data_IF_515869568326
#
_entry.id   IF_515869568326
#
_cell.length_a   1.000
_cell.length_b   1.000
_cell.length_c   1.000
_cell.angle_alpha   90.00
_cell.angle_beta   90.00
_cell.angle_gamma   90.00
#
_symmetry.space_group_name_H-M   'P 1'
#
loop_
_entity.id
_entity.type
_entity.pdbx_description
1 polymer ?
#
# COMPACT_ATOMS: atom_id res chain seq x y z
N UNK A 1 -8.22 -4.93 -10.63
CA UNK A 1 -9.71 -4.57 -10.79
C UNK A 1 -10.30 -5.24 -11.94
N UNK A 2 -9.86 -5.58 -13.27
CA UNK A 2 -10.65 -5.96 -14.88
C UNK A 2 -10.89 -7.13 -13.69
N UNK A 3 -10.39 -8.21 -13.02
CA UNK A 3 -10.23 -9.85 -12.57
C UNK A 3 -11.88 -9.77 -11.73
N UNK A 4 -11.83 -8.82 -10.70
CA UNK A 4 -13.22 -8.46 -9.95
C UNK A 4 -14.08 -7.37 -10.39
N UNK A 5 -13.66 -7.03 -11.69
CA UNK A 5 -15.27 -6.39 -12.41
C UNK A 5 -15.72 -7.58 -13.47
N UNK A 6 -14.86 -8.64 -13.99
CA UNK A 6 -15.47 -9.59 -14.07
C UNK A 6 -15.91 -10.85 -13.72
N UNK A 7 -16.06 -10.64 -12.67
CA UNK A 7 -16.81 -11.17 -11.35
C UNK A 7 -18.06 -10.39 -10.82
N UNK A 8 -18.27 -9.31 -11.03
CA UNK A 8 -19.48 -8.45 -10.89
C UNK A 8 -19.47 -7.68 -9.67
N UNK A 9 -17.98 -6.60 -9.79
CA UNK A 9 -18.15 -5.98 -8.85
C UNK A 9 -17.44 -4.49 -9.42
N UNK A 10 -18.26 -3.49 -8.87
CA UNK A 10 -17.84 -2.23 -9.14
C UNK A 10 -16.65 -1.95 -8.54
N UNK A 11 -15.39 -1.78 -9.66
CA UNK A 11 -14.57 -1.14 -8.75
C UNK A 11 -13.44 0.33 -9.39
N UNK A 12 -13.27 1.02 -8.03
CA UNK A 12 -12.86 2.23 -8.17
C UNK A 12 -11.67 2.08 -7.86
N UNK A 13 -10.62 2.81 -8.40
CA UNK A 13 -8.96 3.17 -8.47
C UNK A 13 -9.22 5.08 -8.27
N UNK A 14 -8.20 5.45 -7.66
CA UNK A 14 -8.24 7.07 -8.39
C UNK A 14 -6.47 7.36 -7.98
N UNK A 15 -6.07 8.46 -8.72
CA UNK A 15 -4.72 8.84 -8.85
C UNK A 15 -3.86 9.69 -7.18
N UNK A 16 -3.78 8.83 -6.53
CA UNK A 16 -3.44 10.33 -5.53
C UNK A 16 -3.04 11.04 -5.81
N UNK A 17 -3.31 12.47 -4.98
CA UNK A 17 -3.25 13.53 -5.37
C UNK A 17 -1.16 13.63 -4.97
N UNK A 18 -0.82 14.67 -6.14
CA UNK A 18 0.62 14.51 -6.38
C UNK A 18 0.96 13.52 -7.14
N UNK A 19 0.19 12.46 -7.51
CA UNK A 19 0.43 11.42 -8.32
C UNK A 19 -0.27 11.54 -9.80
N UNK A 20 0.36 11.20 -10.78
CA UNK A 20 -0.73 10.75 -12.03
C UNK A 20 -1.60 11.65 -12.46
N UNK A 21 -2.97 11.14 -12.97
CA UNK A 21 -3.37 12.55 -13.35
C UNK A 21 -4.02 13.35 -13.06
N UNK A 22 -3.99 12.94 -10.82
CA UNK A 22 -4.22 13.98 -10.30
C UNK A 22 -4.05 15.24 -9.99
N UNK A 23 -4.22 16.03 -9.16
CA UNK A 23 -3.65 17.78 -9.35
C UNK A 23 -2.50 17.69 -8.48
N UNK A 24 -1.71 18.10 -8.88
CA UNK A 24 0.05 17.99 -8.24
C UNK A 24 0.65 19.35 -7.52
N UNK A 25 -0.65 19.21 -6.14
CA UNK A 25 0.17 20.47 -5.39
C UNK A 25 1.05 20.47 -4.61
N UNK A 26 1.83 21.23 -4.18
CA UNK A 26 3.56 21.77 -3.23
C UNK A 26 2.79 20.92 -2.00
N UNK A 27 1.82 21.21 -1.29
CA UNK A 27 1.36 21.13 0.02
C UNK A 27 -0.04 20.01 0.04
N UNK A 28 0.07 19.60 1.30
CA UNK A 28 -1.31 18.16 1.26
C UNK A 28 -0.70 16.66 0.99
N UNK A 29 0.48 16.81 0.77
CA UNK A 29 1.05 15.36 0.31
C UNK A 29 1.39 14.29 1.34
N UNK A 30 0.08 13.90 2.71
CA UNK A 30 0.39 13.39 3.57
C UNK A 30 -0.84 12.56 4.16
N UNK A 31 -0.33 11.45 4.71
CA UNK A 31 -1.41 10.44 4.85
C UNK A 31 -2.41 10.99 5.47
N UNK A 32 -2.66 12.10 5.97
CA UNK A 32 -4.30 12.71 6.73
C UNK A 32 -4.87 13.32 5.70
N UNK A 33 -4.14 14.04 4.28
CA UNK A 33 -4.92 14.52 3.37
C UNK A 33 -5.27 13.30 2.75
N UNK A 34 -4.28 12.53 2.54
CA UNK A 34 -4.99 11.32 1.43
C UNK A 34 -5.90 10.54 2.12
N UNK A 35 -6.34 10.67 3.33
CA UNK A 35 -7.49 9.95 3.69
C UNK A 35 -8.23 10.78 3.82
N UNK A 36 -8.66 12.00 3.77
CA UNK A 36 -8.98 12.86 3.66
C UNK A 36 -9.77 12.70 2.29
N UNK A 37 -9.26 12.88 0.69
CA UNK A 37 -9.30 12.80 -0.12
C UNK A 37 -10.02 11.60 -0.51
N UNK A 38 -9.70 10.26 -0.20
CA UNK A 38 -10.90 8.92 -0.07
C UNK A 38 -11.85 9.35 0.66
N UNK A 39 -12.32 10.01 1.77
CA UNK A 39 -13.39 10.36 2.07
C UNK A 39 -13.92 10.91 1.69
N UNK A 40 -13.99 11.92 0.93
CA UNK A 40 -14.40 12.80 -0.21
C UNK A 40 -14.99 11.79 -1.16
N UNK A 41 -13.88 10.82 -2.21
CA UNK A 41 -14.16 10.30 -2.98
C UNK A 41 -15.75 9.26 -2.62
N UNK A 42 -15.64 8.68 -1.52
CA UNK A 42 -16.84 7.78 -1.14
C UNK A 42 -18.10 8.63 -0.67
N UNK A 43 -18.18 9.74 -0.29
CA UNK A 43 -18.90 10.97 -0.44
C UNK A 43 -19.27 11.06 -1.31
N UNK A 44 -18.59 12.03 -2.68
CA UNK A 44 -18.95 12.13 -3.83
C UNK A 44 -19.17 11.09 -4.64
N UNK A 45 -19.40 9.76 -4.63
CA UNK A 45 -19.90 8.88 -5.14
C UNK A 45 -20.62 7.90 -4.52
N UNK A 46 -21.09 8.43 -3.54
CA UNK A 46 -22.42 7.89 -2.53
C UNK A 46 -22.23 6.39 -2.52
N UNK A 47 -21.06 6.24 -1.65
CA UNK A 47 -20.53 4.77 -1.92
C UNK A 47 -20.60 4.06 -0.41
N UNK A 48 -21.81 2.95 -0.76
CA UNK A 48 -21.96 2.75 0.75
C UNK A 48 -21.45 0.98 0.53
N UNK A 49 -21.21 0.05 1.64
CA UNK A 49 -20.52 -1.40 1.38
C UNK A 49 -19.22 -1.42 1.15
N UNK A 50 -18.80 -0.41 0.79
CA UNK A 50 -17.45 -0.67 0.37
C UNK A 50 -16.31 -1.32 0.76
N UNK A 51 -15.82 -2.23 -0.04
CA UNK A 51 -14.32 -2.78 0.30
C UNK A 51 -13.25 -2.27 -0.17
N UNK A 52 -12.49 -1.84 1.12
CA UNK A 52 -11.32 -0.87 0.75
C UNK A 52 -9.98 -1.91 0.46
N UNK A 53 -9.12 -2.04 -0.29
CA UNK A 53 -8.26 -2.87 -0.72
C UNK A 53 -6.87 -1.65 -0.49
N UNK A 54 -6.30 -1.79 -0.10
CA UNK A 54 -5.13 -0.97 0.33
C UNK A 54 -3.64 -1.38 -0.04
N UNK A 55 -2.59 -1.23 -0.67
CA UNK A 55 -1.41 -1.78 -1.14
C UNK A 55 -0.44 -0.87 -1.09
N UNK A 56 0.50 -1.68 -0.03
CA UNK A 56 1.78 -0.59 0.68
C UNK A 56 1.44 0.26 0.69
N UNK A 57 2.06 1.65 0.69
CA UNK A 57 1.59 3.04 1.15
C UNK A 57 0.16 3.26 1.11
N UNK A 58 -1.35 2.85 0.23
CA UNK A 58 -2.49 2.71 -0.02
C UNK A 58 -3.13 2.35 1.29
N UNK A 59 -2.28 1.16 1.80
CA UNK A 59 -2.94 0.26 3.13
C UNK A 59 -2.73 1.32 4.34
N UNK A 60 -1.46 2.09 4.59
CA UNK A 60 -1.58 3.20 5.36
C UNK A 60 -2.83 4.28 5.44
N UNK A 61 -3.17 4.91 3.88
CA UNK A 61 -4.47 5.26 3.66
C UNK A 61 -5.57 4.97 4.26
N UNK A 62 -5.78 3.64 4.02
CA UNK A 62 -6.75 3.05 4.35
C UNK A 62 -6.90 2.70 5.64
N UNK A 63 -6.06 2.57 6.28
CA UNK A 63 -5.83 2.56 8.14
C UNK A 63 -6.14 3.63 8.29
N UNK A 64 -5.89 5.39 7.83
CA UNK A 64 -6.44 6.27 8.33
C UNK A 64 -7.62 6.95 8.08
N UNK A 65 -8.26 6.01 6.89
CA UNK A 65 -9.40 6.38 6.61
C UNK A 65 -10.26 6.41 7.92
N UNK A 66 -10.02 4.85 8.14
CA UNK A 66 -10.65 4.13 8.89
C UNK A 66 -10.71 5.14 10.53
N UNK A 67 -9.51 5.31 10.78
CA UNK A 67 -8.77 6.30 12.36
C UNK A 67 -9.35 7.45 12.11
N UNK A 68 -10.27 8.07 10.83
CA UNK A 68 -10.58 9.38 11.34
C UNK A 68 -12.01 9.31 10.52
N UNK A 69 -12.40 8.62 9.79
CA UNK A 69 -13.57 8.74 9.55
C UNK A 69 -14.85 7.14 9.71
N UNK A 70 -14.19 6.68 10.32
CA UNK A 70 -14.78 5.61 11.07
C UNK A 70 -15.27 4.46 10.14
N UNK A 71 -15.80 3.67 10.30
CA UNK A 71 -16.62 2.20 9.09
C UNK A 71 -17.89 2.05 8.70
N UNK A 72 -18.60 2.98 8.70
CA UNK A 72 -19.95 3.50 8.18
C UNK A 72 -20.87 3.02 6.99
N UNK A 73 -19.51 3.42 5.97
CA UNK A 73 -19.36 3.05 4.34
C UNK A 73 -19.13 1.58 4.06
N UNK A 74 -18.18 0.76 5.21
CA UNK A 74 -17.27 -0.20 5.06
C UNK A 74 -17.94 -1.59 5.38
N UNK A 75 -17.33 -2.13 4.09
CA UNK A 75 -18.20 -3.88 4.69
C UNK A 75 -17.19 -4.38 5.20
N UNK A 76 -15.54 -4.09 4.23
CA UNK A 76 -14.18 -4.57 4.45
C UNK A 76 -12.84 -4.62 3.99
N UNK A 77 -12.20 -5.00 4.79
CA UNK A 77 -10.82 -4.40 4.40
C UNK A 77 -10.18 -4.91 3.86
N UNK A 78 -8.77 -4.89 2.76
CA UNK A 78 -7.77 -5.88 2.78
C UNK A 78 -6.32 -4.70 2.74
N UNK A 79 -5.24 -5.65 3.34
CA UNK A 79 -4.13 -4.43 3.33
C UNK A 79 -3.11 -5.54 2.60
N UNK A 80 -2.88 -4.91 1.88
CA UNK A 80 -1.39 -5.73 0.61
C UNK A 80 -0.36 -5.53 1.35
N UNK A 81 0.69 -6.21 1.25
CA UNK A 81 1.84 -5.80 1.43
C UNK A 81 1.92 -3.97 2.09
N UNK A 82 1.32 -3.86 3.35
CA UNK A 82 1.12 -2.83 4.23
C UNK A 82 1.77 -1.97 4.67
N UNK A 83 2.20 -0.70 4.71
CA UNK A 83 3.62 -0.03 5.44
C UNK A 83 2.89 0.11 6.99
N UNK A 84 1.91 0.00 7.39
CA UNK A 84 1.19 -0.72 8.46
C UNK A 84 2.06 -1.41 10.06
N UNK A 85 2.43 -1.32 11.17
CA UNK A 85 1.17 0.11 11.95
C UNK A 85 2.55 1.47 11.35
N UNK A 86 3.86 1.16 11.35
CA UNK A 86 4.96 2.01 10.95
C UNK A 86 6.25 1.57 10.33
N UNK A 87 6.68 2.41 9.60
CA UNK A 87 7.54 1.59 8.57
C UNK A 87 9.03 1.85 9.60
N UNK A 88 9.16 3.18 10.25
CA UNK A 88 10.21 3.92 10.89
C UNK A 88 10.66 2.77 11.97
N UNK A 89 11.99 2.45 11.97
CA UNK A 89 12.41 2.04 13.16
C UNK A 89 12.38 2.74 14.48
N UNK A 90 11.72 2.29 15.68
CA UNK A 90 10.81 2.95 16.99
C UNK A 90 10.88 2.15 18.25
N UNK A 91 10.94 2.71 19.70
CA UNK A 91 10.74 1.68 20.60
C UNK A 91 9.67 0.75 20.69
N UNK A 92 8.72 1.46 19.92
CA UNK A 92 7.19 0.30 19.16
C UNK A 92 7.19 -0.24 18.43
N UNK A 93 8.64 0.03 17.31
CA UNK A 93 8.59 -0.79 16.27
C UNK A 93 10.02 -1.11 15.75
N UNK A 94 11.04 -2.23 16.37
CA UNK A 94 11.96 -2.50 16.69
C UNK A 94 12.71 -3.21 15.60
N UNK A 95 11.84 -3.60 14.57
CA UNK A 95 11.60 -4.10 13.58
C UNK A 95 11.96 -3.33 12.40
N UNK A 96 11.59 -2.30 12.63
CA UNK A 96 11.34 -0.88 11.52
C UNK A 96 12.89 -0.62 10.82
N UNK A 97 12.43 -0.26 10.06
CA UNK A 97 13.63 0.55 9.58
C UNK A 97 14.37 1.63 9.65
N UNK A 98 15.83 1.88 9.64
CA UNK A 98 16.31 3.10 10.70
C UNK A 98 16.07 4.45 9.28
N UNK A 99 16.18 5.34 9.86
CA UNK A 99 15.48 6.53 9.32
C UNK A 99 16.63 6.77 8.18
N UNK A 100 17.98 6.22 8.25
CA UNK A 100 19.26 6.73 6.97
C UNK A 100 18.77 6.25 5.71
N UNK A 101 17.62 4.71 6.10
CA UNK A 101 17.33 4.04 5.19
C UNK A 101 16.03 5.06 3.67
N UNK A 102 15.56 6.07 4.69
CA UNK A 102 14.79 6.64 3.85
C UNK A 102 15.15 8.03 3.38
N UNK A 103 16.06 8.04 4.20
CA UNK A 103 16.95 9.70 3.84
C UNK A 103 17.67 9.70 2.71
N UNK A 104 18.02 8.01 2.55
CA UNK A 104 19.10 7.56 1.12
C UNK A 104 17.82 7.60 0.42
N UNK A 105 16.73 7.26 0.12
CA UNK A 105 15.65 7.13 -1.21
C UNK A 105 15.34 8.38 -1.39
N UNK A 106 15.27 9.97 -0.06
CA UNK A 106 15.32 11.25 -0.55
C UNK A 106 15.72 11.79 -1.22
N UNK A 107 17.38 11.41 -0.94
CA UNK A 107 18.89 11.37 -1.33
C UNK A 107 18.83 10.83 -2.92
N UNK A 108 18.42 9.69 -3.47
CA UNK A 108 18.40 8.88 -4.19
C UNK A 108 17.58 10.03 -5.81
N UNK A 109 16.19 10.02 -5.03
CA UNK A 109 15.24 10.83 -5.50
C UNK A 109 15.54 12.24 -6.27
N UNK A 110 16.47 12.60 -5.05
CA UNK A 110 16.82 14.36 -5.69
C UNK A 110 17.90 13.88 -6.36
N UNK A 111 18.92 13.18 -6.87
CA UNK A 111 20.39 12.80 -7.59
C UNK A 111 19.57 12.48 -8.45
N UNK A 112 18.94 11.50 -8.68
CA UNK A 112 18.50 11.31 -9.88
C UNK A 112 16.84 9.95 -9.89
N UNK A 113 16.07 10.79 -9.85
CA UNK A 113 14.67 10.41 -9.60
C UNK A 113 14.64 8.90 -10.65
N UNK A 114 14.61 9.57 -11.97
CA UNK A 114 14.29 8.32 -13.36
C UNK A 114 15.48 6.66 -12.58
N UNK A 115 16.73 7.23 -12.46
CA UNK A 115 17.51 6.04 -12.48
C UNK A 115 16.95 5.28 -10.70
N UNK A 116 16.64 6.08 -9.78
CA UNK A 116 16.14 5.54 -8.46
C UNK A 116 15.00 4.75 -8.42
N UNK A 117 13.58 5.18 -9.35
CA UNK A 117 12.82 4.25 -9.80
C UNK A 117 13.14 3.30 -10.51
N UNK A 118 14.23 3.03 -11.69
CA UNK A 118 14.57 2.10 -12.30
C UNK A 118 14.89 0.96 -10.77
N UNK A 119 15.64 1.38 -10.30
CA UNK A 119 16.33 0.58 -9.22
C UNK A 119 15.96 0.00 -8.22
N UNK A 120 14.57 1.06 -7.99
CA UNK A 120 13.41 0.49 -7.13
C UNK A 120 12.78 -0.85 -7.23
N UNK A 121 12.17 -1.01 -8.73
CA UNK A 121 11.57 -1.48 -9.47
C UNK A 121 11.86 -3.51 -9.02
N UNK A 122 13.34 -3.51 -9.34
CA UNK A 122 14.10 -4.64 -8.95
C UNK A 122 13.70 -5.57 -7.61
N UNK A 123 14.33 -4.56 -6.18
CA UNK A 123 13.06 -5.28 -5.23
C UNK A 123 11.89 -5.75 -5.38
N UNK A 124 11.48 -4.40 -5.54
CA UNK A 124 9.54 -4.22 -5.57
C UNK A 124 8.94 -5.71 -6.11
N UNK A 125 9.41 -5.81 -7.05
CA UNK A 125 9.11 -7.03 -8.04
C UNK A 125 9.70 -8.16 -7.62
N UNK A 126 10.51 -8.56 -6.85
CA UNK A 126 11.47 -9.61 -6.70
C UNK A 126 12.05 -9.68 -8.02
N UNK A 127 12.65 -9.00 -8.90
CA UNK A 127 13.22 -9.22 -10.29
C UNK A 127 14.81 -9.71 -10.02
N UNK A 128 15.36 -9.32 -8.61
CA UNK A 128 16.73 -9.33 -8.53
C UNK A 128 16.98 -10.68 -7.54
N UNK A 129 15.83 -11.13 -7.83
CA UNK A 129 16.12 -12.60 -7.07
C UNK A 129 16.87 -13.42 -8.29
N UNK A 130 17.57 -14.90 -7.62
CA UNK A 130 17.46 -16.01 -8.66
C UNK A 130 16.62 -16.48 -9.14
N UNK A 131 16.68 -16.85 -10.32
CA UNK A 131 15.07 -17.35 -11.10
C UNK A 131 14.58 -16.80 -11.52
N UNK A 132 13.99 -15.09 -11.07
CA UNK A 132 13.17 -14.56 -11.71
C UNK A 132 12.37 -14.71 -12.66
N UNK A 133 11.20 -14.38 -12.75
CA UNK A 133 10.79 -14.34 -14.15
C UNK A 133 10.00 -12.92 -14.25
N UNK A 134 10.11 -12.16 -13.51
CA UNK A 134 9.27 -11.09 -14.21
C UNK A 134 10.45 -10.19 -15.90
N UNK A 135 9.16 -10.03 -16.09
CA UNK A 135 9.20 -9.22 -17.32
C UNK A 135 9.91 -7.68 -17.02
N UNK A 136 11.13 -7.05 -18.46
CA UNK A 136 11.20 -6.15 -18.21
C UNK A 136 10.32 -4.86 -18.46
N UNK A 137 9.46 -5.53 -19.43
CA UNK A 137 8.16 -4.36 -19.61
C UNK A 137 7.26 -4.45 -18.51
N UNK A 138 6.95 -5.38 -17.01
CA UNK A 138 6.85 -4.78 -16.01
C UNK A 138 7.82 -4.07 -15.09
N UNK A 139 9.16 -3.60 -15.21
CA UNK A 139 9.55 -2.93 -14.64
C UNK A 139 9.51 -1.60 -15.04
N UNK A 140 9.62 -1.58 -16.28
CA UNK A 140 9.49 -0.20 -17.61
C UNK A 140 8.41 0.32 -17.09
N UNK A 141 7.16 -0.65 -16.45
CA UNK A 141 5.66 0.19 -16.13
C UNK A 141 5.76 0.49 -15.12
N UNK A 142 6.52 0.04 -14.27
CA UNK A 142 6.74 0.37 -12.73
C UNK A 142 7.57 2.09 -12.98
N UNK A 143 8.74 2.32 -13.76
CA UNK A 143 9.41 3.32 -13.68
C UNK A 143 8.54 4.64 -14.66
N UNK A 144 7.60 4.16 -15.66
CA UNK A 144 6.41 5.24 -16.39
C UNK A 144 5.63 5.87 -15.22
N UNK A 145 4.66 4.86 -14.55
CA UNK A 145 4.15 5.24 -13.43
C UNK A 145 4.39 6.34 -12.73
N UNK A 146 5.96 5.82 -11.75
CA UNK A 146 6.66 6.55 -10.93
C UNK A 146 6.72 7.81 -11.21
N UNK A 147 7.25 8.15 -12.83
CA UNK A 147 7.50 9.08 -13.40
C UNK A 147 6.42 10.32 -13.94
N UNK A 148 5.22 9.92 -13.36
CA UNK A 148 3.98 10.32 -13.34
C UNK A 148 3.70 11.48 -12.59
N UNK A 149 4.20 10.73 -11.12
CA UNK A 149 4.26 11.62 -9.62
C UNK A 149 5.08 12.54 -10.09
N UNK A 150 4.86 14.16 -9.19
CA UNK A 150 5.45 15.14 -9.02
C UNK A 150 6.62 14.96 -7.95
N UNK A 151 7.74 15.82 -8.03
CA UNK A 151 8.60 15.42 -7.29
C UNK A 151 8.37 16.02 -5.60
N UNK A 152 7.91 17.20 -5.45
CA UNK A 152 7.14 17.43 -4.14
C UNK A 152 6.04 16.25 -3.93
N UNK A 153 5.32 16.11 -4.20
CA UNK A 153 4.69 14.67 -3.91
C UNK A 153 5.71 13.48 -3.65
N UNK A 154 6.31 13.23 -4.69
CA UNK A 154 7.63 11.85 -4.22
C UNK A 154 8.12 12.00 -3.15
N UNK A 155 8.33 12.95 -3.01
CA UNK A 155 9.26 13.50 -1.35
C UNK A 155 8.45 13.08 -0.11
N UNK A 156 7.69 13.60 -0.10
CA UNK A 156 6.11 14.42 0.66
C UNK A 156 5.52 12.68 1.19
N UNK A 157 5.65 11.76 -0.02
CA UNK A 157 5.22 10.52 0.06
C UNK A 157 5.98 9.51 0.98
N UNK A 158 7.31 9.65 0.34
CA UNK A 158 8.35 8.66 1.11
C UNK A 158 8.23 9.06 3.04
N UNK A 159 8.36 10.68 3.37
CA UNK A 159 7.78 11.12 4.69
C UNK A 159 6.42 10.60 5.06
N UNK A 160 5.64 10.73 3.87
CA UNK A 160 3.85 9.79 4.45
C UNK A 160 3.98 8.56 4.90
N UNK A 161 4.56 7.52 4.24
CA UNK A 161 4.46 6.06 4.21
C UNK A 161 5.45 5.56 5.63
N UNK A 162 6.77 5.95 5.33
CA UNK A 162 7.68 6.23 6.85
C UNK A 162 7.58 6.30 8.19
N UNK A 163 7.03 7.52 8.23
CA UNK A 163 7.21 8.09 9.55
C UNK A 163 5.81 8.26 10.40
N UNK A 164 4.77 8.05 9.86
CA UNK A 164 3.09 7.99 9.96
C UNK A 164 3.17 6.98 10.65
N UNK A 165 2.53 6.85 11.73
CA UNK A 165 2.02 5.65 12.80
C UNK A 165 0.76 5.34 12.75
N UNK A 166 0.21 4.26 12.34
CA UNK A 166 -1.15 3.84 12.10
C UNK A 166 -1.61 2.96 13.16
N UNK A 167 -0.82 2.77 14.53
CA UNK A 167 -1.00 2.03 15.12
C UNK A 167 -2.60 1.88 16.09
N UNK A 168 -2.85 3.18 16.42
CA UNK A 168 -4.46 3.28 16.77
C UNK A 168 -5.42 3.73 15.48
N UNK A 169 -5.06 3.79 14.65
CA UNK A 169 -5.80 3.71 13.00
C UNK A 169 -6.08 2.39 13.28
N UNK A 170 -5.23 1.16 13.53
CA UNK A 170 -5.33 -0.64 13.21
C UNK A 170 -6.43 -0.77 14.16
N UNK A 171 -6.17 -0.28 15.19
CA UNK A 171 -7.22 -0.91 16.48
C UNK A 171 -8.60 0.17 16.73
N UNK A 172 -8.63 0.85 15.31
CA UNK A 172 -10.29 0.90 15.42
C UNK A 172 -10.74 0.24 14.23
N UNK A 173 -10.24 -0.44 13.65
CA UNK A 173 -10.59 -1.56 12.55
C UNK A 173 -11.33 -2.51 13.40
N UNK A 174 -12.77 -2.60 12.72
CA UNK A 174 -13.87 -3.10 13.56
C UNK A 174 -14.61 -4.30 12.59
N UNK A 175 -13.98 -4.13 10.99
CA UNK A 175 -14.54 -4.70 10.11
C UNK A 175 -14.00 -6.45 9.76
N UNK A 176 -14.42 -7.14 9.43
CA UNK A 176 -14.01 -8.45 8.61
C UNK A 176 -12.28 -7.73 8.09
N UNK A 177 -11.20 -8.75 8.32
CA UNK A 177 -10.14 -7.12 7.48
C UNK A 177 -9.27 -8.77 6.99
N UNK A 178 -8.90 -8.69 6.12
CA UNK A 178 -7.70 -9.71 5.38
C UNK A 178 -5.97 -8.79 5.23
N UNK A 179 -5.11 -9.23 5.91
CA UNK A 179 -3.92 -9.05 5.35
C UNK A 179 -2.83 -9.91 4.69
N UNK A 180 -2.67 -9.46 3.14
CA UNK A 180 -2.21 -10.27 2.35
C UNK A 180 -0.58 -10.30 2.88
N UNK A 181 0.48 -10.53 2.83
CA UNK A 181 2.03 -10.45 2.76
C UNK A 181 2.83 -11.43 2.08
N UNK A 182 3.95 -10.87 1.89
CA UNK A 182 4.66 -11.84 1.15
C UNK A 182 6.19 -12.26 1.81
N UNK A 183 6.44 -13.26 2.37
CA UNK A 183 7.89 -13.13 3.53
C UNK A 183 9.09 -13.01 2.98
N UNK A 184 9.54 -12.77 2.06
CA UNK A 184 10.41 -11.86 0.76
C UNK A 184 9.96 -10.67 0.24
N UNK A 185 9.20 -9.43 0.46
CA UNK A 185 9.14 -8.37 0.54
C UNK A 185 10.39 -7.66 1.09
N UNK A 186 11.11 -7.17 0.05
CA UNK A 186 12.28 -6.02 0.67
C UNK A 186 11.76 -4.64 0.47
N UNK A 187 11.35 -4.29 0.47
CA UNK A 187 10.32 -3.10 0.69
C UNK A 187 9.27 -2.88 1.80
N UNK A 188 8.94 -3.52 2.39
CA UNK A 188 8.10 -3.83 3.66
C UNK A 188 8.57 -5.14 3.93
N UNK A 189 9.40 -5.16 5.31
CA UNK A 189 10.06 -6.29 5.73
C UNK A 189 8.21 -6.38 6.68
N UNK A 190 7.73 -7.73 6.71
CA UNK A 190 6.59 -8.73 7.07
C UNK A 190 6.60 -7.92 8.41
N UNK A 191 8.05 -8.71 9.45
CA UNK A 191 8.31 -9.01 10.73
C UNK A 191 7.79 -7.13 10.95
N UNK A 192 8.07 -5.89 10.44
CA UNK A 192 8.06 -4.62 11.04
C UNK A 192 6.71 -4.54 10.69
N UNK A 193 5.84 -4.83 9.89
CA UNK A 193 4.37 -4.74 9.10
C UNK A 193 3.06 -5.23 9.26
N UNK A 194 3.57 -6.24 8.31
CA UNK A 194 1.97 -7.34 8.73
C UNK A 194 1.77 -7.86 9.49
N UNK A 195 2.93 -8.91 10.51
CA UNK A 195 2.53 -9.72 11.50
C UNK A 195 2.40 -8.24 13.09
N UNK A 196 2.93 -7.49 13.29
CA UNK A 196 2.63 -6.17 13.70
C UNK A 196 1.24 -6.08 13.53
N UNK A 197 0.50 -5.71 12.74
CA UNK A 197 -0.85 -4.98 11.96
C UNK A 197 -2.06 -6.45 12.27
N UNK A 198 -1.73 -7.41 12.18
CA UNK A 198 -2.59 -8.64 12.42
C UNK A 198 -2.71 -8.92 14.29
N UNK A 199 -1.78 -8.46 15.52
CA UNK A 199 -2.00 -8.54 16.57
C UNK A 199 -3.06 -7.50 16.83
N UNK A 200 -2.99 -6.10 16.40
CA UNK A 200 -3.48 -4.75 16.06
C UNK A 200 -5.18 -4.57 15.68
N UNK A 201 -4.97 -5.33 14.47
CA UNK A 201 -6.46 -5.62 14.31
C UNK A 201 -7.57 -7.03 14.38
N UNK A 202 -8.08 -6.53 15.68
CA UNK A 202 -8.61 -7.72 15.79
C UNK A 202 -9.64 -8.85 15.22
N UNK A 203 -9.52 -9.94 14.88
CA UNK A 203 -9.83 -10.75 14.22
C UNK A 203 -9.54 -10.71 12.69
N UNK A 204 -8.59 -9.96 12.68
CA UNK A 204 -8.27 -9.82 10.88
C UNK A 204 -7.86 -11.59 10.38
N UNK A 205 -7.52 -11.79 9.15
CA UNK A 205 -7.10 -13.20 8.58
C UNK A 205 -5.38 -12.49 8.29
N UNK A 206 -4.18 -12.92 8.58
CA UNK A 206 -3.32 -13.29 7.97
C UNK A 206 -3.09 -14.02 7.01
N UNK A 207 -2.57 -14.11 6.03
CA UNK A 207 -2.08 -14.64 4.85
C UNK A 207 -0.44 -14.28 4.48
N UNK A 208 0.08 -15.80 4.54
CA UNK A 208 1.59 -15.08 4.61
C UNK A 208 2.14 -15.70 2.98
N UNK A 209 2.28 -15.29 2.21
CA UNK A 209 3.45 -15.57 0.77
C UNK A 209 4.52 -16.03 0.89
N UNK A 210 5.03 -17.27 0.89
CA UNK A 210 6.54 -17.68 0.74
C UNK A 210 6.81 -17.19 -0.16
N UNK A 211 8.53 -16.61 -0.78
CA UNK A 211 8.58 -16.25 -1.64
C UNK A 211 8.25 -14.66 -2.34
N UNK A 212 7.18 -14.47 -2.08
CA UNK A 212 6.49 -13.01 -2.49
C UNK A 212 6.78 -11.89 -2.23
N UNK A 213 7.32 -11.08 -3.71
CA UNK A 213 7.61 -9.80 -3.15
C UNK A 213 6.57 -8.68 -3.08
N UNK A 214 7.26 -7.07 -2.62
CA UNK A 214 5.88 -6.27 -2.79
C UNK A 214 4.62 -6.20 -3.32
N UNK A 215 5.41 -6.25 -5.15
CA UNK A 215 4.51 -6.00 -6.19
C UNK A 215 3.76 -7.09 -6.69
N UNK A 216 3.45 -8.26 -5.76
CA UNK A 216 2.62 -9.72 -5.62
C UNK A 216 1.61 -9.58 -6.41
N UNK A 217 0.54 -8.31 -6.52
CA UNK A 217 -0.50 -8.30 -6.86
C UNK A 217 -0.46 -7.99 -8.71
N UNK A 218 0.90 -7.86 -9.04
CA UNK A 218 1.18 -7.55 -9.89
C UNK A 218 1.70 -9.05 -10.62
N UNK A 219 3.11 -9.77 -9.95
CA UNK A 219 3.73 -10.73 -10.40
C UNK A 219 3.03 -12.47 -9.76
N UNK A 220 2.07 -12.17 -9.08
CA UNK A 220 2.11 -13.05 -8.38
C UNK A 220 -0.14 -13.24 -8.68
N UNK A 221 -0.19 -12.34 -9.62
CA UNK A 221 -1.94 -11.76 -9.33
C UNK A 221 -2.97 -13.23 -9.49
N UNK A 222 -2.82 -14.45 -9.74
CA UNK A 222 -3.31 -15.43 -10.32
C UNK A 222 -3.96 -15.79 -8.76
N UNK A 223 -2.82 -16.20 -7.58
CA UNK A 223 -3.34 -16.64 -6.73
C UNK A 223 -3.54 -14.78 -5.38
N UNK A 224 -3.28 -13.66 -5.61
CA UNK A 224 -3.83 -12.75 -5.07
C UNK A 224 -5.21 -12.45 -5.18
N UNK A 225 -6.03 -12.68 -6.89
CA UNK A 225 -7.28 -12.72 -7.34
C UNK A 225 -8.11 -13.56 -6.51
N UNK A 226 -7.43 -14.90 -6.44
CA UNK A 226 -8.37 -15.92 -5.90
C UNK A 226 -8.74 -15.58 -4.51
N UNK A 227 -7.54 -15.71 -3.59
CA UNK A 227 -7.61 -15.37 -2.25
C UNK A 227 -8.58 -14.14 -2.12
N UNK A 228 -8.09 -13.12 -2.80
CA UNK A 228 -8.99 -11.65 -2.88
C UNK A 228 -10.54 -11.93 -2.84
N UNK A 229 -10.99 -12.87 -4.04
CA UNK A 229 -12.39 -12.78 -4.35
C UNK A 229 -13.42 -13.66 -3.53
N UNK A 230 -12.31 -14.89 -3.01
CA UNK A 230 -12.61 -15.58 -1.59
C UNK A 230 -13.09 -15.12 -0.64
N UNK A 231 -12.46 -14.11 0.22
CA UNK A 231 -12.27 -13.28 1.05
C UNK A 231 -13.73 -12.40 1.06
N UNK A 232 -13.96 -11.48 -0.12
CA UNK A 232 -14.87 -10.70 -0.57
C UNK A 232 -16.35 -11.09 -0.81
N UNK A 233 -16.48 -12.52 -1.00
CA UNK A 233 -17.33 -13.56 -0.71
C UNK A 233 -17.73 -14.33 0.33
N UNK A 234 -16.79 -14.06 1.13
CA UNK A 234 -17.02 -14.99 2.59
C UNK A 234 -17.92 -14.06 3.40
N UNK A 235 -18.75 -14.45 4.55
CA UNK A 235 -20.00 -14.08 4.89
C UNK A 235 -19.28 -13.05 5.78
#
# INVERSE_FOLDING_TARGET
MVFLADHGYRCIAHDRRGHGRSSQPWIGNDVDTYAADLAALVEELDLHDVIHVGHSTGAGEVARYIGRHGTSHVAKVVLVSAVTPLMLKTARNPAGLPTEAFNGMRVGVLADRSQFLKDLSGPFYGANRPNATVSQAILDAFWLQGMQAGLPGILASIKAFSESDHTDDLKRINVPTLILHGDDDQIVPIAASAMVSATLVKGSTLKVYPGFSNGMCTVNKDQINTDLLAFIRSA
#
